data_IF_675286471467
#
_entry.id   IF_675286471467
#
_cell.length_a   1.000
_cell.length_b   1.000
_cell.length_c   1.000
_cell.angle_alpha   90.00
_cell.angle_beta   90.00
_cell.angle_gamma   90.00
#
_symmetry.space_group_name_H-M   'P 1'
#
loop_
_entity.id
_entity.type
_entity.pdbx_description
1 polymer ?
#
# COMPACT_ATOMS: atom_id res chain seq x y z
N UNK A 1 14.03 8.50 4.47
CA UNK A 1 12.63 8.39 4.38
C UNK A 1 12.95 8.11 5.60
N UNK A 2 11.43 8.42 6.29
CA UNK A 2 11.36 8.48 7.29
C UNK A 2 11.11 7.30 8.14
N UNK A 3 11.35 6.42 9.14
CA UNK A 3 11.48 5.20 9.61
C UNK A 3 10.06 4.88 10.37
N UNK A 4 9.45 6.23 11.19
CA UNK A 4 8.05 6.24 11.86
C UNK A 4 7.29 6.96 11.66
N UNK A 5 6.37 6.26 12.16
CA UNK A 5 4.78 6.98 12.06
C UNK A 5 5.15 8.61 12.70
N UNK A 6 5.74 8.65 13.94
CA UNK A 6 6.14 10.02 14.72
C UNK A 6 7.16 11.25 13.20
N UNK A 7 7.45 10.25 12.69
CA UNK A 7 8.89 10.80 11.46
C UNK A 7 7.56 11.57 10.65
N UNK A 8 6.50 10.82 10.72
CA UNK A 8 6.51 11.06 9.28
C UNK A 8 5.25 12.34 9.66
N UNK A 9 4.47 12.03 10.74
CA UNK A 9 3.78 13.37 11.36
C UNK A 9 4.57 14.67 11.43
N UNK A 10 5.81 14.62 11.82
CA UNK A 10 5.95 15.59 11.98
C UNK A 10 6.77 16.31 10.10
N UNK A 11 6.63 15.35 9.30
CA UNK A 11 7.22 16.12 7.83
C UNK A 11 6.21 16.20 7.30
N UNK A 12 5.87 17.06 6.46
CA UNK A 12 4.84 17.53 5.50
C UNK A 12 4.77 16.64 4.31
N UNK A 13 4.13 15.52 4.49
CA UNK A 13 3.90 14.13 3.88
C UNK A 13 2.64 14.60 2.44
N UNK A 14 3.45 14.13 1.36
CA UNK A 14 2.24 14.08 0.01
C UNK A 14 1.92 13.13 0.22
N UNK A 15 0.36 13.64 -0.71
CA UNK A 15 -0.22 12.44 -0.82
C UNK A 15 0.31 11.10 -1.63
N UNK A 16 0.98 11.02 -2.33
CA UNK A 16 1.90 9.85 -2.08
C UNK A 16 2.86 9.10 -1.29
N UNK A 17 2.82 9.72 -0.33
CA UNK A 17 3.37 9.02 0.74
C UNK A 17 2.42 8.33 1.63
N UNK A 18 1.04 8.47 1.37
CA UNK A 18 -0.15 7.29 1.91
C UNK A 18 0.12 6.36 1.61
N UNK A 19 0.16 5.98 -0.04
CA UNK A 19 0.75 4.47 -0.47
C UNK A 19 1.62 3.93 0.35
N UNK A 20 3.14 4.59 0.20
CA UNK A 20 3.93 4.07 0.68
C UNK A 20 4.06 3.48 2.31
N UNK A 21 3.38 4.69 3.12
CA UNK A 21 3.09 4.57 4.55
C UNK A 21 1.99 3.31 4.58
N UNK A 22 0.95 2.99 3.82
CA UNK A 22 0.20 2.15 4.45
C UNK A 22 0.40 0.66 3.83
N UNK A 23 1.27 0.87 2.44
CA UNK A 23 1.27 -0.59 1.88
C UNK A 23 2.73 -0.47 1.54
N UNK A 24 3.52 0.16 1.66
CA UNK A 24 4.99 -0.01 1.24
C UNK A 24 5.07 -0.11 -0.30
N UNK A 25 4.36 0.90 -0.82
CA UNK A 25 4.13 1.27 -2.24
C UNK A 25 5.72 1.65 -2.43
N UNK A 26 6.56 0.84 -3.64
CA UNK A 26 8.17 1.53 -4.06
C UNK A 26 7.69 2.81 -5.23
N UNK A 27 8.45 3.55 -5.03
CA UNK A 27 8.96 4.58 -6.24
C UNK A 27 8.44 4.06 -7.90
N UNK A 28 8.99 2.53 -7.85
CA UNK A 28 8.57 2.31 -9.24
C UNK A 28 7.11 2.12 -8.90
N UNK A 29 6.52 1.38 -8.35
CA UNK A 29 5.21 0.70 -8.16
C UNK A 29 4.06 2.13 -8.22
N UNK A 30 5.05 3.31 -7.72
CA UNK A 30 4.03 4.10 -8.08
C UNK A 30 3.88 4.96 -9.34
N UNK A 31 4.92 4.86 -10.04
CA UNK A 31 5.57 4.86 -11.37
C UNK A 31 4.73 4.35 -12.33
N UNK A 32 4.20 2.77 -12.16
CA UNK A 32 3.50 1.86 -12.77
C UNK A 32 2.11 2.40 -12.66
N UNK A 33 1.48 2.54 -11.52
CA UNK A 33 0.31 3.16 -11.40
C UNK A 33 0.03 4.25 -12.06
N UNK A 34 0.75 5.37 -11.91
CA UNK A 34 0.97 7.23 -12.52
C UNK A 34 0.37 5.79 -14.38
N UNK A 35 1.45 5.49 -14.96
CA UNK A 35 0.88 5.18 -16.10
C UNK A 35 0.01 4.30 -16.67
N UNK A 36 -0.95 4.06 -15.45
CA UNK A 36 -1.90 3.27 -15.75
C UNK A 36 -3.04 3.88 -15.84
N UNK A 37 -2.97 5.17 -14.77
CA UNK A 37 -4.15 6.20 -14.63
C UNK A 37 -3.86 7.16 -15.74
N UNK A 38 -2.47 7.49 -16.07
CA UNK A 38 -3.31 8.54 -17.60
C UNK A 38 -3.18 7.65 -18.79
N UNK A 39 -3.56 5.79 -19.26
CA UNK A 39 -3.50 5.31 -19.98
C UNK A 39 -5.15 5.20 -20.57
N UNK A 40 -5.57 5.84 -21.67
CA UNK A 40 -7.09 5.89 -21.78
C UNK A 40 -7.84 3.97 -21.77
N UNK A 41 -6.73 3.08 -22.10
CA UNK A 41 -7.03 2.12 -21.97
C UNK A 41 -6.01 0.66 -21.16
N UNK A 42 -6.96 0.07 -20.54
CA UNK A 42 -6.08 -1.02 -19.97
C UNK A 42 -4.41 -1.50 -20.47
N UNK A 43 -3.49 -1.75 -20.14
CA UNK A 43 -2.11 -1.80 -20.45
C UNK A 43 -1.53 -3.18 -20.34
N UNK A 44 -0.97 -3.67 -21.14
CA UNK A 44 -0.15 -4.91 -20.72
C UNK A 44 1.15 -4.72 -20.19
N UNK A 45 1.57 -5.57 -19.69
CA UNK A 45 2.90 -5.86 -18.50
C UNK A 45 4.18 -5.01 -19.96
N UNK A 46 4.27 -5.27 -21.31
CA UNK A 46 5.17 -5.09 -21.94
C UNK A 46 5.03 -3.65 -22.16
N UNK A 47 3.65 -3.34 -22.85
CA UNK A 47 3.60 -2.01 -22.39
C UNK A 47 3.82 -0.88 -21.58
N UNK A 48 3.36 -1.75 -20.01
CA UNK A 48 3.69 -0.60 -19.07
C UNK A 48 5.33 -0.32 -19.03
N UNK A 49 5.80 -1.87 -19.27
CA UNK A 49 7.47 -1.56 -19.07
C UNK A 49 8.55 -0.64 -19.82
N UNK A 50 7.71 -0.91 -21.05
CA UNK A 50 7.98 0.09 -22.03
C UNK A 50 7.72 1.75 -21.67
N UNK A 51 6.62 1.91 -20.87
CA UNK A 51 5.69 3.42 -20.55
C UNK A 51 7.42 3.98 -19.45
N UNK A 52 7.58 2.73 -18.63
CA UNK A 52 8.44 3.39 -16.89
C UNK A 52 10.03 2.75 -17.13
N UNK A 53 10.34 2.63 -18.62
CA UNK A 53 11.21 2.23 -19.35
C UNK A 53 12.39 1.06 -18.35
N UNK A 54 11.63 0.26 -18.05
CA UNK A 54 12.09 -0.99 -17.08
C UNK A 54 11.78 -2.20 -18.10
N UNK A 55 12.96 -3.20 -17.40
CA UNK A 55 13.03 -4.59 -18.52
C UNK A 55 11.44 -5.37 -17.89
N UNK A 56 10.61 -6.25 -18.85
CA UNK A 56 9.62 -6.70 -18.40
C UNK A 56 9.32 -7.24 -16.99
N UNK A 57 10.71 -8.02 -16.58
CA UNK A 57 10.46 -8.97 -15.36
C UNK A 57 9.92 -8.02 -14.09
N UNK A 58 10.90 -6.98 -14.18
CA UNK A 58 11.11 -5.86 -13.19
C UNK A 58 9.64 -5.05 -12.74
N UNK A 59 8.62 -4.54 -14.45
CA UNK A 59 7.92 -4.11 -14.71
C UNK A 59 6.52 -5.09 -13.86
N UNK A 60 6.33 -6.18 -14.26
CA UNK A 60 5.68 -7.68 -13.93
C UNK A 60 5.72 -7.46 -12.06
N UNK A 61 6.79 -7.48 -11.56
CA UNK A 61 6.67 -7.89 -10.52
C UNK A 61 6.16 -6.00 -9.80
N UNK A 62 6.33 -4.90 -10.30
CA UNK A 62 5.98 -3.80 -9.58
C UNK A 62 4.40 -3.71 -9.70
N UNK A 63 3.96 -4.65 -10.39
CA UNK A 63 2.70 -4.87 -11.08
C UNK A 63 1.68 -5.93 -10.12
N UNK A 64 2.62 -6.85 -9.75
CA UNK A 64 2.20 -8.19 -9.28
C UNK A 64 1.82 -7.20 -7.23
N UNK A 65 2.90 -6.14 -6.82
CA UNK A 65 2.66 -5.96 -5.84
C UNK A 65 1.27 -4.99 -5.57
N UNK A 66 1.19 -3.99 -7.04
CA UNK A 66 -0.25 -3.59 -6.95
C UNK A 66 -1.65 -4.10 -6.91
N UNK A 67 -1.12 -5.42 -7.70
CA UNK A 67 -2.31 -5.85 -7.48
C UNK A 67 -2.35 -6.58 -6.08
N UNK A 68 -1.86 -6.70 -5.32
CA UNK A 68 -1.89 -7.21 -4.16
C UNK A 68 -2.46 -6.43 -3.08
N UNK A 69 -2.48 -5.09 -3.40
CA UNK A 69 -3.11 -3.97 -2.60
C UNK A 69 -4.01 -3.45 -2.65
N UNK A 70 -4.87 -4.40 -4.13
CA UNK A 70 -5.98 -3.53 -4.73
C UNK A 70 -5.96 -2.48 -5.65
N UNK A 71 -4.84 -1.42 -5.75
CA UNK A 71 -4.48 -0.73 -6.21
C UNK A 71 -5.24 -0.54 -7.99
N UNK A 72 -4.89 -2.10 -8.45
CA UNK A 72 -4.97 -2.46 -9.67
C UNK A 72 -5.47 -3.67 -10.09
N UNK A 73 -6.36 -3.68 -11.10
CA UNK A 73 -6.97 -4.66 -11.62
C UNK A 73 -6.79 -5.36 -12.75
N UNK A 74 -6.70 -6.48 -12.92
CA UNK A 74 -6.11 -7.82 -13.84
C UNK A 74 -7.53 -7.88 -14.64
N UNK A 75 -7.77 -8.08 -15.86
CA UNK A 75 -8.56 -8.79 -16.73
C UNK A 75 -7.86 -9.63 -18.03
N UNK A 76 -8.80 -10.20 -18.47
CA UNK A 76 -7.94 -11.74 -19.51
C UNK A 76 -8.70 -10.93 -20.72
N UNK A 77 -7.30 -11.07 -21.52
CA UNK A 77 -8.07 -10.77 -23.46
C UNK A 77 -7.49 -12.46 -24.11
N UNK A 78 -9.18 -12.99 -24.66
CA UNK A 78 -9.06 -13.66 -25.78
C UNK A 78 -8.52 -12.98 -26.96
N UNK A 79 -7.64 -14.57 -27.13
CA UNK A 79 -7.70 -14.15 -28.92
C UNK A 79 -8.63 -14.58 -29.54
N UNK A 80 -8.78 -14.43 -30.53
CA UNK A 80 -9.96 -15.08 -31.51
C UNK A 80 -9.34 -16.94 -31.74
N UNK A 81 -8.30 -16.89 -31.92
CA UNK A 81 -8.05 -18.25 -32.31
C UNK A 81 -7.10 -18.87 -31.39
N UNK A 82 -7.39 -18.72 -29.85
CA UNK A 82 -7.11 -19.12 -28.95
C UNK A 82 -5.98 -18.67 -28.00
N UNK A 83 -5.76 -18.80 -26.98
CA UNK A 83 -4.93 -18.16 -26.18
C UNK A 83 -5.45 -17.01 -25.49
N UNK A 84 -4.68 -16.31 -24.44
CA UNK A 84 -5.20 -14.89 -23.90
C UNK A 84 -3.84 -14.55 -23.31
N UNK A 85 -4.17 -13.39 -23.01
CA UNK A 85 -3.56 -12.52 -22.46
C UNK A 85 -4.04 -11.49 -21.60
N UNK A 86 -3.17 -11.00 -20.20
CA UNK A 86 -3.42 -9.95 -19.43
C UNK A 86 -3.32 -8.18 -19.85
N UNK A 87 -4.31 -7.97 -19.23
CA UNK A 87 -4.48 -6.17 -18.84
C UNK A 87 -4.54 -5.58 -17.67
N UNK A 88 -3.91 -4.48 -17.48
CA UNK A 88 -4.22 -4.21 -16.33
C UNK A 88 -4.63 -2.77 -16.27
N UNK A 89 -5.27 -2.48 -15.15
CA UNK A 89 -6.31 -0.81 -15.16
C UNK A 89 -5.72 -0.36 -13.90
N UNK A 90 -6.33 0.79 -13.77
CA UNK A 90 -6.12 1.27 -11.92
C UNK A 90 -7.92 0.79 -11.33
N UNK A 91 -7.70 0.72 -10.06
CA UNK A 91 -8.91 0.25 -9.33
C UNK A 91 -9.48 1.90 -9.61
N UNK A 92 -10.85 2.37 -9.11
CA UNK A 92 -11.29 3.60 -9.38
C UNK A 92 -10.36 4.35 -7.98
N UNK A 93 -10.04 5.50 -8.07
CA UNK A 93 -9.40 6.27 -7.16
C UNK A 93 -10.45 6.31 -5.38
N UNK A 94 -11.98 6.75 -5.71
CA UNK A 94 -12.90 6.20 -4.88
C UNK A 94 -12.99 4.83 -4.04
N UNK A 95 -12.86 4.20 -4.84
CA UNK A 95 -12.72 3.08 -4.34
C UNK A 95 -10.84 2.58 -3.20
N UNK A 96 -10.31 2.62 -3.86
CA UNK A 96 -9.27 3.23 -3.24
C UNK A 96 -9.09 3.90 -1.99
N UNK A 97 -9.80 5.36 -2.01
CA UNK A 97 -9.53 5.90 -0.96
C UNK A 97 -10.78 5.15 -0.10
N UNK A 98 -11.77 4.78 -0.44
CA UNK A 98 -12.50 4.18 0.44
C UNK A 98 -11.82 2.70 1.47
N UNK A 99 -10.91 1.87 0.90
CA UNK A 99 -10.18 0.69 1.18
C UNK A 99 -9.11 1.10 2.44
N UNK A 100 -8.39 2.14 1.60
CA UNK A 100 -7.53 2.74 2.72
C UNK A 100 -8.17 3.90 4.03
N UNK A 101 -9.23 4.02 4.18
CA UNK A 101 -9.90 4.42 5.17
C UNK A 101 -10.88 3.86 5.96
N UNK A 102 -11.17 2.46 6.00
CA UNK A 102 -11.23 1.03 6.14
C UNK A 102 -9.91 0.77 7.61
N UNK A 103 -9.03 0.68 6.21
CA UNK A 103 -7.41 -0.14 6.60
C UNK A 103 -7.13 1.01 7.94
N UNK A 104 -7.21 2.33 7.81
CA UNK A 104 -6.99 3.70 8.42
C UNK A 104 -7.45 2.91 10.02
N UNK A 105 -9.24 3.04 9.63
CA UNK A 105 -9.90 2.91 10.83
C UNK A 105 -9.70 1.84 11.68
N UNK A 106 -9.42 0.32 11.13
CA UNK A 106 -8.60 -0.64 11.74
C UNK A 106 -7.53 -0.66 12.43
N UNK A 107 -6.54 0.47 11.73
CA UNK A 107 -5.34 0.35 12.25
C UNK A 107 -5.38 1.39 13.63
N UNK A 108 -6.30 2.04 13.16
CA UNK A 108 -5.97 3.00 15.05
C UNK A 108 -7.24 2.43 15.37
N UNK A 109 -8.12 1.58 15.76
CA UNK A 109 -8.38 0.50 16.68
C UNK A 109 -7.49 -0.35 17.56
N UNK A 110 -7.19 -1.13 16.34
CA UNK A 110 -5.84 -2.24 16.89
C UNK A 110 -4.91 -1.18 18.00
N UNK A 111 -4.43 0.17 17.28
CA UNK A 111 -3.11 0.89 17.70
C UNK A 111 -3.84 1.36 19.21
N UNK A 112 -4.71 1.66 19.34
CA UNK A 112 -5.92 1.81 20.84
C UNK A 112 -5.38 0.82 21.53
N UNK A 113 -5.87 -0.81 21.55
CA UNK A 113 -5.96 -1.83 21.68
C UNK A 113 -4.50 -2.14 22.79
N UNK A 114 -3.61 -1.91 21.81
CA UNK A 114 -2.37 -2.40 21.74
C UNK A 114 -1.66 -0.73 23.09
N UNK A 115 -2.04 0.08 22.97
CA UNK A 115 -1.59 1.25 23.82
C UNK A 115 -2.35 1.03 24.99
N UNK A 116 -3.71 -0.12 25.32
CA UNK A 116 -4.17 0.27 26.44
C UNK A 116 -3.22 -1.26 27.04
N UNK A 117 -2.95 -2.02 26.35
CA UNK A 117 -2.17 -3.21 26.79
C UNK A 117 -1.17 -2.77 27.20
N UNK A 118 -0.22 -1.79 26.51
CA UNK A 118 1.40 -1.27 27.17
C UNK A 118 0.91 -0.54 29.05
N UNK A 119 -0.08 0.67 28.68
CA UNK A 119 -0.38 0.73 29.79
C UNK A 119 -0.64 -0.53 31.32
N UNK A 120 -1.57 -0.90 30.72
CA UNK A 120 -1.75 -2.00 32.05
C UNK A 120 -0.70 -3.02 32.25
N UNK A 121 0.09 -3.39 31.24
CA UNK A 121 1.18 -4.41 31.68
C UNK A 121 2.22 -3.58 31.68
N UNK A 122 3.00 -2.38 31.73
CA UNK A 122 3.80 -1.78 32.40
C UNK A 122 3.58 -0.67 33.78
N UNK A 123 2.33 -0.41 34.08
CA UNK A 123 1.70 -0.11 35.35
C UNK A 123 1.91 -0.91 36.37
N UNK A 124 1.51 -2.66 35.95
CA UNK A 124 1.59 -3.72 36.73
C UNK A 124 2.59 -4.09 37.45
N UNK A 125 3.90 -3.67 36.22
CA UNK A 125 5.57 -3.60 36.17
C UNK A 125 5.75 -3.09 37.35
N UNK A 126 5.50 -1.60 36.93
CA UNK A 126 6.34 -0.76 38.34
C UNK A 126 5.13 -0.12 40.07
N UNK A 127 4.14 -0.75 39.48
CA UNK A 127 3.73 -1.26 41.05
C UNK A 127 4.05 -2.51 41.55
N UNK A 128 4.46 -3.54 40.73
CA UNK A 128 5.12 -4.93 41.54
C UNK A 128 6.61 -3.92 42.16
N UNK A 129 7.33 -3.10 41.35
CA UNK A 129 8.54 -2.80 41.37
C UNK A 129 8.57 -2.34 42.29
N UNK A 130 7.54 -1.28 42.71
CA UNK A 130 7.45 0.04 44.19
C UNK A 130 8.09 -0.29 45.49
N UNK A 131 8.74 0.50 46.42
CA UNK A 131 9.28 -0.60 47.18
C UNK A 131 7.98 -0.59 48.49
N UNK A 132 7.36 -1.48 48.82
CA UNK A 132 6.62 -1.52 49.69
C UNK A 132 6.94 -0.79 51.31
N UNK A 133 5.71 0.45 51.31
CA UNK A 133 5.99 1.32 52.57
C UNK A 133 5.45 0.77 53.64
N UNK A 134 6.15 1.07 54.61
CA UNK A 134 5.86 0.01 55.68
C UNK A 134 4.69 1.14 56.45
#
# INVERSE_FOLDING_TARGET
>A
MPDSMAEQLRQDIQCEGLLECFHGVKQLDRECFQVLIEAEEPMTVDEVATAVDRERSTAYRSIQRLLKTGFIQKDQVNYDQGGYYHVYSPTDPEQIADDLQRLLNDWYAKMGQLIQEFEDKYKQQADAAAPVES
#
